data_IF_599713065383
#
_entry.id   IF_599713065383
#
_cell.length_a   1.000
_cell.length_b   1.000
_cell.length_c   1.000
_cell.angle_alpha   90.00
_cell.angle_beta   90.00
_cell.angle_gamma   90.00
#
_symmetry.space_group_name_H-M   'P 1'
#
loop_
_entity.id
_entity.type
_entity.pdbx_description
1 polymer ?
#
# COMPACT_ATOMS: atom_id res chain seq x y z
N UNK A 1 -43.39 56.69 -60.24
CA UNK A 1 -42.29 55.99 -60.74
C UNK A 1 -41.14 55.96 -60.29
N UNK A 2 -40.43 55.60 -58.92
CA UNK A 2 -39.57 54.89 -58.97
C UNK A 2 -39.25 54.25 -57.64
N UNK A 3 -39.40 52.64 -57.74
CA UNK A 3 -39.37 51.73 -56.26
C UNK A 3 -38.30 52.26 -54.78
N UNK A 4 -38.97 51.77 -53.64
CA UNK A 4 -38.99 51.98 -52.76
C UNK A 4 -37.75 50.49 -52.39
N UNK A 5 -36.50 50.92 -52.20
CA UNK A 5 -35.34 50.31 -52.04
C UNK A 5 -35.13 50.39 -50.46
N UNK A 6 -36.20 50.20 -49.40
CA UNK A 6 -36.07 50.57 -48.23
C UNK A 6 -34.74 49.67 -47.58
N UNK A 7 -34.04 50.35 -47.53
CA UNK A 7 -32.34 49.82 -46.83
C UNK A 7 -33.02 49.47 -45.07
N UNK A 8 -33.10 48.46 -44.84
CA UNK A 8 -33.50 48.00 -43.45
C UNK A 8 -32.41 47.96 -42.57
N UNK A 9 -32.06 48.68 -41.47
CA UNK A 9 -30.67 48.26 -40.89
C UNK A 9 -30.87 47.28 -40.05
N UNK A 10 -31.43 46.95 -39.29
CA UNK A 10 -32.19 45.53 -38.65
C UNK A 10 -31.51 44.31 -39.01
N UNK A 11 -31.29 44.08 -40.43
CA UNK A 11 -30.44 42.93 -41.09
C UNK A 11 -28.76 42.57 -40.64
N UNK A 12 -28.25 44.05 -40.23
CA UNK A 12 -26.79 43.84 -40.10
C UNK A 12 -26.41 42.91 -38.73
N UNK A 13 -27.73 43.98 -37.97
CA UNK A 13 -26.75 43.38 -36.30
C UNK A 13 -27.59 42.05 -35.56
N UNK A 14 -28.91 41.39 -36.32
CA UNK A 14 -28.74 40.21 -36.26
C UNK A 14 -27.86 39.23 -36.65
N UNK A 15 -27.40 38.96 -37.95
CA UNK A 15 -26.16 38.16 -38.35
C UNK A 15 -24.86 38.10 -37.42
N UNK A 16 -24.18 38.79 -36.60
CA UNK A 16 -23.39 39.43 -36.16
C UNK A 16 -23.40 38.45 -34.79
N UNK A 17 -24.75 38.92 -34.15
CA UNK A 17 -25.12 38.29 -32.82
C UNK A 17 -25.54 36.78 -32.93
N UNK A 18 -25.78 36.41 -33.92
CA UNK A 18 -26.66 35.11 -34.16
C UNK A 18 -25.08 34.12 -33.88
N UNK A 19 -24.19 34.59 -34.85
CA UNK A 19 -22.73 33.92 -35.32
C UNK A 19 -22.00 34.07 -34.09
N UNK A 20 -22.16 34.70 -33.24
CA UNK A 20 -21.69 35.00 -31.56
C UNK A 20 -22.25 34.09 -30.90
N UNK A 21 -23.30 33.92 -30.79
CA UNK A 21 -23.65 33.07 -29.88
C UNK A 21 -24.10 31.61 -30.44
N UNK A 22 -23.52 31.13 -31.37
CA UNK A 22 -23.52 29.89 -32.47
C UNK A 22 -22.26 29.36 -31.73
N UNK A 23 -20.78 30.35 -31.37
CA UNK A 23 -19.60 30.35 -31.36
C UNK A 23 -19.82 30.40 -29.58
N UNK A 24 -19.99 31.40 -29.20
CA UNK A 24 -20.39 30.73 -27.56
C UNK A 24 -20.97 29.48 -27.52
N UNK A 25 -22.29 28.87 -27.86
CA UNK A 25 -22.91 27.98 -27.77
C UNK A 25 -22.17 26.70 -27.72
N UNK A 26 -21.09 26.63 -29.16
CA UNK A 26 -20.17 25.64 -29.34
C UNK A 26 -18.88 25.76 -28.69
N UNK A 27 -18.47 26.67 -27.70
CA UNK A 27 -17.80 26.46 -26.54
C UNK A 27 -18.29 25.98 -25.81
N UNK A 28 -19.47 26.27 -25.19
CA UNK A 28 -20.16 25.72 -24.38
C UNK A 28 -20.66 24.45 -24.48
N UNK A 29 -20.94 23.77 -25.83
CA UNK A 29 -21.23 22.44 -26.12
C UNK A 29 -20.23 21.43 -26.40
N UNK A 30 -18.93 22.24 -27.12
CA UNK A 30 -17.83 21.19 -26.95
C UNK A 30 -17.61 20.60 -25.68
N UNK A 31 -17.60 19.19 -25.71
CA UNK A 31 -17.05 17.99 -24.44
C UNK A 31 -15.66 19.14 -24.17
N UNK A 32 -15.88 19.38 -23.07
CA UNK A 32 -15.00 19.53 -21.80
C UNK A 32 -14.01 18.49 -22.63
N UNK A 33 -12.66 18.73 -23.16
CA UNK A 33 -11.76 18.04 -23.14
C UNK A 33 -11.47 17.54 -21.45
N UNK A 34 -11.87 16.70 -21.25
CA UNK A 34 -11.57 16.18 -19.69
C UNK A 34 -9.85 16.36 -19.91
N UNK A 35 -9.17 17.36 -19.34
CA UNK A 35 -8.18 17.18 -19.31
C UNK A 35 -7.99 16.09 -18.34
N UNK A 36 -7.26 14.44 -18.46
CA UNK A 36 -7.58 13.30 -17.85
C UNK A 36 -7.42 13.77 -16.63
N UNK A 37 -8.84 13.61 -15.47
CA UNK A 37 -8.86 14.07 -14.24
C UNK A 37 -7.05 13.43 -13.33
N UNK A 38 -6.80 14.17 -12.77
CA UNK A 38 -5.66 14.10 -12.37
C UNK A 38 -6.05 11.95 -11.68
N UNK A 39 -4.96 11.17 -11.51
CA UNK A 39 -5.11 9.63 -11.36
C UNK A 39 -5.31 9.70 -9.87
N UNK A 40 -6.33 9.10 -9.06
CA UNK A 40 -6.71 9.26 -8.14
C UNK A 40 -5.83 8.09 -7.46
N UNK A 41 -5.57 7.85 -5.86
CA UNK A 41 -4.83 7.46 -4.93
C UNK A 41 -5.07 5.23 -5.73
N UNK A 42 -6.28 5.29 -5.70
CA UNK A 42 -6.97 4.19 -6.21
C UNK A 42 -6.54 4.02 -7.85
N UNK A 43 -6.42 4.23 -8.42
CA UNK A 43 -6.01 4.24 -9.81
C UNK A 43 -4.56 4.19 -10.06
N UNK A 44 -3.95 4.67 -9.37
CA UNK A 44 -2.29 4.88 -9.26
C UNK A 44 -1.91 3.66 -8.22
N UNK A 45 -2.74 3.00 -7.21
CA UNK A 45 -2.62 1.52 -6.68
C UNK A 45 -2.95 0.21 -7.95
N UNK A 46 -3.54 0.52 -8.06
CA UNK A 46 -4.07 -0.41 -9.09
C UNK A 46 -3.17 -0.50 -10.74
N UNK A 47 -2.37 0.51 -10.88
CA UNK A 47 -1.17 0.65 -12.36
C UNK A 47 -0.11 0.01 -11.31
N UNK A 48 0.07 0.34 -9.70
CA UNK A 48 1.29 -0.18 -9.36
C UNK A 48 0.76 -1.98 -9.17
N UNK A 49 -0.10 -2.15 -8.53
CA UNK A 49 -0.64 -3.82 -8.35
C UNK A 49 -0.66 -4.18 -9.61
N UNK A 50 -1.08 -3.75 -10.63
CA UNK A 50 -0.95 -4.21 -12.35
C UNK A 50 0.75 -4.17 -13.18
N UNK A 51 1.76 -3.75 -12.12
CA UNK A 51 3.05 -3.44 -12.60
C UNK A 51 3.53 -4.45 -11.82
N UNK A 52 3.27 -4.65 -10.63
CA UNK A 52 4.01 -5.98 -9.72
C UNK A 52 3.95 -7.45 -10.38
N UNK A 53 2.39 -7.52 -10.37
CA UNK A 53 2.09 -8.97 -11.23
C UNK A 53 3.32 -9.20 -12.60
N UNK A 54 3.11 -8.22 -13.08
CA UNK A 54 4.07 -8.30 -14.53
C UNK A 54 5.27 -8.67 -13.85
N UNK A 55 6.22 -8.02 -13.69
CA UNK A 55 7.26 -8.17 -12.31
C UNK A 55 7.37 -9.44 -12.10
N UNK A 56 6.60 -10.39 -10.91
CA UNK A 56 6.21 -11.19 -10.07
C UNK A 56 6.64 -12.14 -11.22
N UNK A 57 5.73 -12.37 -12.81
CA UNK A 57 5.88 -13.37 -13.17
C UNK A 57 7.32 -13.49 -14.30
N UNK A 58 8.06 -12.09 -14.39
CA UNK A 58 8.96 -12.04 -14.92
C UNK A 58 9.98 -12.47 -14.15
N UNK A 59 10.32 -12.24 -13.20
CA UNK A 59 11.70 -12.84 -12.04
C UNK A 59 10.99 -13.88 -11.87
N UNK A 60 9.90 -14.17 -11.36
CA UNK A 60 9.57 -15.78 -11.39
C UNK A 60 9.86 -16.99 -12.12
N UNK A 61 9.34 -16.34 -13.37
CA UNK A 61 9.95 -17.32 -14.52
C UNK A 61 11.66 -17.28 -14.67
N UNK A 62 12.67 -16.42 -14.02
CA UNK A 62 13.94 -16.67 -13.87
C UNK A 62 14.01 -17.61 -13.41
N UNK A 63 13.53 -17.98 -12.07
CA UNK A 63 13.60 -19.04 -11.07
C UNK A 63 13.11 -20.27 -11.40
N UNK A 64 11.79 -20.32 -11.63
CA UNK A 64 11.01 -21.43 -12.32
C UNK A 64 10.53 -21.48 -13.75
N UNK A 65 11.61 -21.60 -14.76
CA UNK A 65 11.56 -21.50 -16.19
C UNK A 65 9.74 -22.31 -16.65
N UNK A 66 9.24 -23.25 -15.73
CA UNK A 66 7.55 -23.79 -16.46
C UNK A 66 7.08 -22.58 -16.21
N UNK A 67 6.98 -21.45 -14.73
CA UNK A 67 6.10 -20.36 -14.79
C UNK A 67 5.32 -19.40 -15.78
N UNK A 68 4.72 -19.92 -16.09
CA UNK A 68 3.61 -18.93 -17.31
C UNK A 68 2.69 -17.61 -16.29
N UNK A 69 2.37 -16.61 -17.12
CA UNK A 69 1.47 -15.96 -16.54
C UNK A 69 0.05 -16.63 -16.57
N UNK A 70 -0.31 -16.38 -14.79
CA UNK A 70 -1.48 -16.68 -14.37
C UNK A 70 -1.42 -18.64 -13.67
N UNK A 71 -0.39 -18.72 -14.18
CA UNK A 71 0.21 -19.88 -14.02
C UNK A 71 0.60 -19.63 -11.96
N UNK A 72 1.42 -20.97 -11.10
CA UNK A 72 1.26 -21.44 -10.10
C UNK A 72 3.02 -21.91 -10.16
N UNK A 73 4.00 -21.79 -9.10
CA UNK A 73 5.12 -22.23 -8.52
C UNK A 73 5.49 -22.60 -7.51
N UNK A 74 5.91 -23.71 -6.98
CA UNK A 74 6.39 -24.68 -6.18
C UNK A 74 8.11 -23.96 -5.78
N UNK A 75 8.45 -23.26 -6.08
CA UNK A 75 9.56 -22.50 -6.21
C UNK A 75 9.43 -21.26 -5.48
N UNK A 76 10.38 -21.23 -4.13
CA UNK A 76 10.63 -20.08 -3.10
C UNK A 76 9.89 -19.18 -3.58
N UNK A 77 8.45 -18.22 -3.27
CA UNK A 77 8.64 -16.73 -4.20
C UNK A 77 9.56 -15.67 -3.69
N UNK A 78 9.81 -15.39 -4.76
CA UNK A 78 10.58 -14.26 -4.34
C UNK A 78 10.13 -12.72 -3.96
N UNK A 79 10.58 -11.68 -3.94
CA UNK A 79 10.15 -10.25 -2.75
C UNK A 79 8.72 -10.12 -4.37
N UNK A 80 9.33 -9.83 -5.38
CA UNK A 80 8.01 -9.87 -6.08
C UNK A 80 7.24 -10.39 -6.23
N UNK A 81 7.04 -12.13 -5.77
CA UNK A 81 5.56 -12.53 -6.19
C UNK A 81 4.60 -11.93 -4.08
N UNK A 82 5.01 -11.39 -3.43
CA UNK A 82 4.34 -11.00 -2.38
C UNK A 82 4.33 -9.05 -2.57
N UNK A 83 4.81 -8.73 -3.04
CA UNK A 83 4.57 -6.95 -3.51
C UNK A 83 2.84 -6.76 -4.19
N UNK A 84 2.63 -7.49 -5.43
CA UNK A 84 1.00 -7.65 -5.84
C UNK A 84 -0.09 -7.59 -4.60
N UNK A 85 0.45 -8.37 -3.78
CA UNK A 85 -0.47 -8.54 -2.32
C UNK A 85 -0.66 -7.41 -1.47
N UNK A 86 0.68 -7.29 -0.94
CA UNK A 86 0.99 -5.91 0.03
C UNK A 86 0.11 -4.66 -0.73
N UNK A 87 0.76 -4.43 -2.02
CA UNK A 87 0.09 -3.37 -2.76
C UNK A 87 -1.14 -3.24 -2.97
N UNK A 88 -2.02 -4.33 -2.51
CA UNK A 88 -3.45 -4.54 -3.06
C UNK A 88 -4.40 -4.48 -1.75
N UNK A 89 -3.37 -4.81 -0.47
CA UNK A 89 -3.69 -4.52 0.84
C UNK A 89 -3.82 -2.87 1.44
N UNK A 90 -2.73 -2.06 0.79
CA UNK A 90 -2.37 -0.55 0.62
C UNK A 90 -3.30 0.02 0.33
N UNK A 91 -4.39 -0.35 -0.96
CA UNK A 91 -5.20 -0.15 -1.89
C UNK A 91 -6.77 -0.18 -1.21
N UNK A 92 -6.70 -0.97 -0.36
CA UNK A 92 -8.21 -1.89 0.57
C UNK A 92 -8.06 -0.50 2.00
N UNK A 93 -6.93 -0.11 2.02
CA UNK A 93 -6.74 1.13 3.07
C UNK A 93 -7.17 2.05 2.27
N UNK A 94 -6.78 2.65 1.11
CA UNK A 94 -7.51 3.62 0.43
C UNK A 94 -8.85 3.87 0.00
N UNK A 95 -9.02 2.92 -0.38
CA UNK A 95 -10.65 2.28 -0.36
C UNK A 95 -11.39 2.77 0.79
N UNK A 96 -10.99 2.31 2.02
CA UNK A 96 -11.92 2.27 3.45
C UNK A 96 -11.53 3.49 3.54
N UNK A 97 -10.28 4.75 3.54
CA UNK A 97 -10.45 5.97 3.56
C UNK A 97 -11.42 7.10 2.66
N UNK A 98 -11.29 6.22 1.40
CA UNK A 98 -13.04 6.86 0.11
C UNK A 98 -13.92 7.00 0.71
N UNK A 99 -14.35 5.66 1.35
CA UNK A 99 -15.27 5.22 2.33
C UNK A 99 -15.64 6.17 3.24
N UNK A 100 -14.64 6.47 4.35
CA UNK A 100 -14.62 7.32 5.13
C UNK A 100 -15.36 8.69 4.62
N UNK A 101 -14.73 9.23 3.61
CA UNK A 101 -15.03 10.51 2.92
C UNK A 101 -16.58 10.52 2.76
N UNK A 102 -17.21 9.50 2.10
CA UNK A 102 -18.43 9.61 1.40
C UNK A 102 -19.03 10.04 2.49
N UNK A 103 -19.19 8.80 3.51
CA UNK A 103 -19.87 9.02 4.42
C UNK A 103 -19.86 10.46 5.42
N UNK A 104 -18.76 11.19 5.32
CA UNK A 104 -18.52 12.97 6.08
C UNK A 104 -19.50 13.57 5.15
N UNK A 105 -18.99 13.23 3.41
CA UNK A 105 -19.71 13.97 2.59
C UNK A 105 -21.18 13.81 2.74
N UNK A 106 -21.54 12.26 2.93
CA UNK A 106 -23.56 12.45 3.24
C UNK A 106 -23.82 13.03 4.21
N UNK A 107 -23.42 12.92 5.55
CA UNK A 107 -23.57 13.59 6.79
C UNK A 107 -23.28 14.99 6.83
N UNK A 108 -22.86 15.91 5.80
CA UNK A 108 -22.68 17.18 5.52
C UNK A 108 -24.06 17.78 5.18
N UNK A 109 -25.09 16.83 4.30
CA UNK A 109 -26.07 17.30 4.23
C UNK A 109 -27.18 16.34 4.89
N UNK A 110 -27.13 15.67 4.88
CA UNK A 110 -28.14 14.57 5.71
C UNK A 110 -27.40 13.67 6.83
N UNK A 111 -27.60 14.37 8.34
CA UNK A 111 -26.79 13.86 9.38
C UNK A 111 -27.71 12.39 9.95
N UNK A 112 -26.92 11.72 10.08
CA UNK A 112 -27.39 10.33 10.66
C UNK A 112 -28.16 10.42 12.26
N UNK A 113 -29.25 9.66 12.36
CA UNK A 113 -30.17 9.11 13.50
C UNK A 113 -29.36 7.93 14.30
N UNK A 114 -28.69 7.48 13.32
CA UNK A 114 -28.48 6.09 13.84
C UNK A 114 -27.18 5.41 13.32
N UNK A 115 -26.18 5.15 14.37
CA UNK A 115 -24.92 4.15 13.85
C UNK A 115 -25.15 3.30 12.31
N UNK A 116 -26.46 2.77 12.63
CA UNK A 116 -26.41 1.51 11.17
C UNK A 116 -27.14 2.50 10.19
N UNK A 117 -27.59 3.59 10.46
CA UNK A 117 -28.41 3.97 8.97
C UNK A 117 -27.37 4.70 8.54
N UNK A 118 -26.19 5.38 9.45
CA UNK A 118 -24.93 5.76 8.55
C UNK A 118 -24.16 4.81 8.16
N UNK A 119 -23.77 3.76 8.53
CA UNK A 119 -23.18 2.59 7.62
C UNK A 119 -23.97 1.80 6.63
N UNK A 120 -25.14 1.87 7.02
CA UNK A 120 -26.18 1.36 5.96
C UNK A 120 -26.18 2.09 4.68
N UNK A 121 -26.23 3.28 4.82
CA UNK A 121 -25.91 4.42 3.43
C UNK A 121 -25.05 4.19 2.89
N UNK A 122 -23.73 3.72 3.27
CA UNK A 122 -22.00 3.71 3.09
C UNK A 122 -22.62 2.07 2.11
N UNK A 123 -23.79 1.33 2.23
CA UNK A 123 -23.36 0.07 1.68
C UNK A 123 -22.45 -1.02 2.03
N UNK A 124 -22.65 -0.77 3.47
CA UNK A 124 -21.83 -1.41 4.03
C UNK A 124 -22.70 -2.46 4.77
N UNK A 125 -22.63 -4.04 4.67
CA UNK A 125 -23.59 -5.25 5.26
C UNK A 125 -22.58 -6.05 5.80
N UNK A 126 -23.21 -7.32 6.09
CA UNK A 126 -22.76 -8.36 6.79
C UNK A 126 -21.87 -8.55 8.09
N UNK A 127 -20.57 -8.99 8.33
CA UNK A 127 -19.55 -9.26 9.29
C UNK A 127 -19.14 -7.73 9.60
N UNK A 128 -18.58 -7.46 8.24
CA UNK A 128 -18.05 -5.85 8.16
C UNK A 128 -18.94 -4.88 8.84
N UNK A 129 -20.27 -4.66 8.53
CA UNK A 129 -21.18 -3.77 9.53
C UNK A 129 -21.31 -4.31 10.74
N UNK A 130 -21.45 -5.22 11.38
CA UNK A 130 -21.11 -5.77 12.72
C UNK A 130 -20.31 -5.01 13.74
N UNK A 131 -19.02 -5.25 12.89
CA UNK A 131 -17.50 -5.17 13.22
C UNK A 131 -17.38 -3.16 13.79
N UNK A 132 -18.12 -2.84 12.51
CA UNK A 132 -18.37 -1.21 12.43
C UNK A 132 -18.81 -0.59 13.61
N UNK A 133 -20.10 -1.33 13.45
CA UNK A 133 -20.77 -0.75 14.16
C UNK A 133 -20.06 -1.11 15.99
N UNK A 134 -19.66 -1.98 16.48
CA UNK A 134 -19.12 -2.18 17.43
C UNK A 134 -18.20 -1.26 18.17
N UNK A 135 -16.92 -1.13 16.70
CA UNK A 135 -16.38 0.03 16.83
C UNK A 135 -16.71 1.24 17.06
N UNK A 136 -17.77 1.70 16.17
CA UNK A 136 -18.86 3.06 16.15
C UNK A 136 -19.22 3.12 17.50
N UNK A 137 -19.86 2.28 18.00
CA UNK A 137 -20.16 2.51 19.47
C UNK A 137 -19.02 2.71 20.73
N UNK A 138 -18.25 2.75 20.55
CA UNK A 138 -17.39 2.85 21.51
C UNK A 138 -16.87 4.14 20.95
N UNK A 139 -16.66 4.24 19.96
CA UNK A 139 -15.85 5.59 19.85
C UNK A 139 -17.28 6.79 20.00
N UNK A 140 -18.30 6.47 20.05
CA UNK A 140 -19.31 7.68 20.37
C UNK A 140 -18.95 7.49 22.00
N UNK A 141 -18.80 6.38 22.73
CA UNK A 141 -19.05 6.21 24.20
C UNK A 141 -17.61 7.16 24.57
N UNK A 142 -16.60 7.77 23.61
CA UNK A 142 -15.44 8.57 23.71
C UNK A 142 -15.91 9.76 23.07
N UNK A 143 -16.46 10.07 22.96
CA UNK A 143 -17.53 11.17 22.99
C UNK A 143 -17.64 12.02 21.66
N UNK A 144 -17.10 10.89 20.17
CA UNK A 144 -17.08 11.28 19.01
C UNK A 144 -19.20 11.38 18.59
N UNK A 145 -19.36 12.60 17.43
CA UNK A 145 -20.71 12.19 17.22
C UNK A 145 -20.71 10.84 15.63
N UNK A 146 -21.64 10.55 16.03
CA UNK A 146 -22.53 9.23 15.27
C UNK A 146 -21.83 9.38 13.60
N UNK A 147 -21.86 10.15 13.14
CA UNK A 147 -21.16 10.42 11.53
C UNK A 147 -19.86 10.64 11.60
N UNK A 148 -18.85 11.05 12.42
CA UNK A 148 -17.73 11.10 13.25
C UNK A 148 -17.14 9.81 13.56
N UNK A 149 -17.84 9.07 14.54
CA UNK A 149 -17.75 7.49 14.63
C UNK A 149 -17.84 6.41 13.81
N UNK A 150 -18.61 6.72 12.81
CA UNK A 150 -18.54 5.95 11.86
C UNK A 150 -18.02 5.96 10.62
N UNK A 151 -17.45 7.56 10.58
CA UNK A 151 -16.26 7.74 9.43
C UNK A 151 -14.73 7.25 9.96
N UNK A 152 -14.53 7.40 11.21
CA UNK A 152 -13.67 6.89 11.79
C UNK A 152 -13.14 5.48 11.92
N UNK A 153 -14.71 4.53 11.95
CA UNK A 153 -14.73 2.75 12.23
C UNK A 153 -14.50 2.60 10.69
N UNK A 154 -14.90 3.56 9.90
CA UNK A 154 -14.98 2.76 8.02
C UNK A 154 -13.49 2.78 7.67
N UNK A 155 -12.84 3.23 8.75
CA UNK A 155 -11.09 3.55 8.28
C UNK A 155 -10.59 1.64 8.30
N UNK A 156 -11.17 1.09 8.76
CA UNK A 156 -10.79 -0.26 9.63
C UNK A 156 -11.93 -1.43 8.52
N UNK A 157 -12.38 -1.19 7.68
CA UNK A 157 -12.98 -1.62 6.59
C UNK A 157 -12.75 -2.85 5.86
N UNK A 158 -11.24 -2.71 5.91
CA UNK A 158 -10.67 -3.92 4.73
C UNK A 158 -9.80 -4.68 5.79
N UNK A 159 -10.07 -4.31 7.35
CA UNK A 159 -8.61 -4.85 8.45
C UNK A 159 -9.05 -6.19 8.89
N UNK A 160 -8.58 -6.60 10.13
CA UNK A 160 -8.98 -7.85 10.89
C UNK A 160 -9.78 -7.16 11.16
N UNK A 161 -11.35 -7.77 11.25
CA UNK A 161 -12.14 -7.08 12.32
C UNK A 161 -12.27 -8.16 13.59
N UNK A 162 -11.70 -9.29 13.55
CA UNK A 162 -11.70 -10.30 14.54
C UNK A 162 -11.03 -10.12 15.61
N UNK A 163 -9.94 -9.43 15.42
CA UNK A 163 -9.13 -8.63 16.13
C UNK A 163 -9.78 -8.27 17.61
N UNK A 164 -11.05 -7.32 17.11
CA UNK A 164 -11.78 -6.65 17.97
C UNK A 164 -12.52 -7.40 19.08
N UNK A 165 -12.65 -8.58 18.54
CA UNK A 165 -13.29 -9.54 19.57
C UNK A 165 -12.65 -9.52 21.27
N UNK A 166 -11.48 -9.00 20.79
CA UNK A 166 -10.82 -9.10 22.14
C UNK A 166 -10.95 -7.61 22.75
N UNK A 167 -11.65 -7.31 23.63
CA UNK A 167 -11.82 -6.14 24.79
C UNK A 167 -11.01 -5.29 24.79
N UNK A 168 -10.00 -6.08 25.04
CA UNK A 168 -8.36 -5.35 25.62
C UNK A 168 -7.76 -4.46 24.36
N UNK A 169 -8.08 -5.04 23.38
CA UNK A 169 -7.88 -4.83 21.76
C UNK A 169 -8.82 -3.23 21.16
N UNK A 170 -9.99 -4.03 21.48
CA UNK A 170 -10.95 -3.07 20.95
C UNK A 170 -10.57 -1.54 21.87
N UNK A 171 -10.87 -1.40 23.15
CA UNK A 171 -10.61 -0.61 24.07
C UNK A 171 -9.47 0.39 23.93
N UNK A 172 -8.15 -0.38 23.38
CA UNK A 172 -7.58 0.12 23.08
C UNK A 172 -7.03 0.68 21.63
N UNK A 173 -7.54 0.49 20.22
CA UNK A 173 -8.53 0.97 19.52
C UNK A 173 -8.79 1.84 19.50
N UNK A 174 -9.75 1.74 20.04
CA UNK A 174 -11.20 2.51 19.85
C UNK A 174 -10.62 4.15 20.89
N UNK A 175 -9.65 4.45 22.00
CA UNK A 175 -9.22 5.26 22.64
C UNK A 175 -7.92 5.72 21.84
N UNK A 176 -7.15 5.04 21.49
CA UNK A 176 -6.23 6.03 20.29
C UNK A 176 -6.69 6.12 18.61
N UNK A 177 -7.66 5.79 18.39
CA UNK A 177 -8.74 6.34 17.46
C UNK A 177 -9.26 7.80 17.92
N UNK A 178 -9.91 7.42 19.18
CA UNK A 178 -10.78 9.13 20.00
C UNK A 178 -9.60 9.93 19.88
N UNK A 179 -8.19 9.49 20.55
CA UNK A 179 -7.27 10.61 21.18
C UNK A 179 -6.90 11.25 19.55
N UNK A 180 -6.55 10.69 18.44
CA UNK A 180 -6.11 11.21 17.56
C UNK A 180 -7.54 11.88 16.78
N UNK A 181 -8.74 11.49 16.92
CA UNK A 181 -9.38 12.71 16.47
C UNK A 181 -10.66 13.85 17.27
N UNK A 182 -9.61 13.99 18.78
CA UNK A 182 -9.90 14.78 19.70
C UNK A 182 -8.49 16.42 19.27
N UNK A 183 -7.25 14.88 18.63
CA UNK A 183 -6.39 16.20 18.52
C UNK A 183 -6.44 16.81 17.14
N UNK A 184 -7.06 15.87 15.90
CA UNK A 184 -7.17 16.40 14.78
C UNK A 184 -7.67 18.08 14.98
N UNK A 185 -6.81 18.53 13.29
CA UNK A 185 -7.16 19.63 12.88
C UNK A 185 -8.30 20.20 12.68
N UNK A 186 -9.19 21.09 12.68
CA UNK A 186 -10.73 21.35 12.00
C UNK A 186 -11.28 21.97 13.41
N UNK A 187 -12.50 22.55 13.20
CA UNK A 187 -13.18 23.18 13.98
C UNK A 187 -14.29 22.59 14.17
N UNK A 188 -15.06 21.83 13.07
CA UNK A 188 -15.97 20.67 13.34
C UNK A 188 -15.94 19.62 13.32
N UNK A 189 -16.70 18.39 14.18
CA UNK A 189 -16.82 17.25 14.30
C UNK A 189 -16.31 16.01 12.77
N UNK A 190 -16.72 16.69 11.66
CA UNK A 190 -16.60 15.73 10.97
C UNK A 190 -16.14 16.18 10.29
N UNK A 191 -14.87 17.38 10.25
CA UNK A 191 -13.24 17.79 9.55
C UNK A 191 -12.50 17.15 10.36
N UNK A 192 -12.42 16.82 11.81
CA UNK A 192 -11.61 16.27 12.15
C UNK A 192 -11.53 14.62 11.87
N UNK A 193 -12.47 14.02 11.76
CA UNK A 193 -12.93 12.79 11.19
C UNK A 193 -12.41 12.72 9.99
N UNK A 194 -12.64 13.83 8.70
CA UNK A 194 -11.68 13.69 7.35
C UNK A 194 -10.35 14.23 7.49
N UNK A 195 -9.62 14.61 8.39
CA UNK A 195 -8.24 14.70 8.99
C UNK A 195 -7.71 13.13 8.94
N UNK A 196 -8.34 12.63 9.52
CA UNK A 196 -7.94 11.06 9.68
C UNK A 196 -8.17 10.38 8.79
N UNK A 197 -9.31 10.34 7.73
CA UNK A 197 -8.78 9.70 6.41
C UNK A 197 -8.20 10.00 5.66
N UNK A 198 -7.70 11.42 4.98
CA UNK A 198 -6.87 12.35 4.37
C UNK A 198 -5.44 11.57 4.68
N UNK A 199 -5.35 11.36 5.75
CA UNK A 199 -3.83 11.32 6.47
C UNK A 199 -3.88 9.60 6.11
N UNK A 200 -4.60 8.72 6.62
CA UNK A 200 -4.43 7.58 6.12
C UNK A 200 -4.29 6.98 4.50
N UNK A 201 -5.21 7.89 3.49
CA UNK A 201 -5.13 7.61 2.40
C UNK A 201 -3.57 7.98 1.88
N UNK A 202 -3.42 9.25 2.62
CA UNK A 202 -1.87 9.90 1.86
C UNK A 202 -1.05 9.12 2.20
N UNK A 203 -0.64 8.44 3.93
CA UNK A 203 0.60 7.58 4.25
C UNK A 203 0.47 6.66 3.25
N UNK A 204 -0.67 5.96 3.05
CA UNK A 204 -0.89 4.57 2.10
C UNK A 204 -0.16 4.79 0.36
N UNK A 205 -0.89 6.01 -0.52
CA UNK A 205 -0.51 6.35 -1.29
C UNK A 205 0.61 6.87 -1.95
N UNK A 206 1.45 7.40 -0.47
CA UNK A 206 2.76 8.15 -0.90
C UNK A 206 4.18 7.11 -1.13
N UNK A 207 3.17 5.91 0.24
CA UNK A 207 4.18 4.60 0.63
C UNK A 207 4.16 3.49 -0.43
N UNK A 208 3.45 3.98 -1.04
CA UNK A 208 2.87 2.49 -2.12
C UNK A 208 3.79 3.38 -3.42
N UNK A 209 3.91 4.61 -3.86
CA UNK A 209 4.25 5.05 -4.67
C UNK A 209 5.68 5.20 -4.32
N UNK A 210 6.30 5.91 -3.73
CA UNK A 210 7.78 6.05 -2.89
C UNK A 210 8.55 4.12 -2.80
N UNK A 211 7.62 3.21 -2.65
CA UNK A 211 7.91 2.09 -2.69
C UNK A 211 8.22 0.99 -4.46
N UNK A 212 7.00 1.20 -4.96
CA UNK A 212 7.14 1.17 -6.53
C UNK A 212 7.89 2.06 -7.32
N UNK A 213 8.24 3.25 -7.32
CA UNK A 213 8.82 3.76 -8.46
C UNK A 213 10.33 3.24 -7.93
N UNK A 214 10.88 3.53 -6.69
CA UNK A 214 11.98 2.74 -5.85
C UNK A 214 12.39 1.49 -6.69
N UNK A 215 11.62 0.50 -6.03
CA UNK A 215 12.03 -1.35 -6.28
C UNK A 215 11.40 -1.80 -6.84
N UNK A 216 10.52 -1.01 -7.58
CA UNK A 216 9.76 -1.67 -9.03
C UNK A 216 10.05 -1.17 -10.55
N UNK A 217 10.65 -0.31 -10.08
CA UNK A 217 11.53 0.39 -10.83
C UNK A 217 12.76 -0.06 -11.20
N UNK A 218 13.30 -0.16 -10.24
CA UNK A 218 14.79 -0.85 -9.83
C UNK A 218 14.48 -2.22 -10.73
N UNK A 219 13.43 -2.99 -10.73
CA UNK A 219 13.54 -4.30 -11.38
C UNK A 219 13.28 -4.19 -12.52
N UNK A 220 12.54 -3.41 -13.31
CA UNK A 220 12.11 -2.75 -14.46
C UNK A 220 13.40 -2.73 -14.95
N UNK A 221 14.32 -2.04 -14.62
CA UNK A 221 15.99 -1.81 -14.92
C UNK A 221 16.52 -2.79 -15.17
N UNK A 222 16.59 -3.96 -13.98
CA UNK A 222 17.43 -5.29 -14.46
C UNK A 222 16.69 -5.99 -15.21
N UNK A 223 15.71 -6.38 -15.37
CA UNK A 223 14.55 -6.83 -16.81
C UNK A 223 15.21 -6.20 -18.10
N UNK A 224 15.02 -5.23 -17.89
CA UNK A 224 15.37 -4.26 -19.27
C UNK A 224 17.08 -4.62 -19.67
N UNK A 225 17.72 -4.09 -18.87
CA UNK A 225 19.13 -4.45 -18.79
C UNK A 225 19.48 -6.07 -19.19
N UNK A 226 18.83 -6.87 -18.35
CA UNK A 226 19.24 -8.67 -19.06
C UNK A 226 18.87 -8.96 -20.31
N UNK A 227 17.26 -8.43 -20.84
CA UNK A 227 16.94 -8.39 -21.79
C UNK A 227 17.88 -8.10 -23.21
N UNK A 228 18.25 -6.77 -23.07
CA UNK A 228 19.26 -6.04 -23.94
C UNK A 228 20.95 -6.91 -23.68
N UNK A 229 20.69 -7.98 -23.15
CA UNK A 229 22.47 -8.40 -23.69
C UNK A 229 22.31 -9.88 -24.18
N UNK A 230 23.57 -10.06 -24.61
CA UNK A 230 23.60 -11.07 -25.30
C UNK A 230 24.20 -12.39 -24.61
N UNK A 231 24.17 -13.44 -24.65
CA UNK A 231 24.98 -14.70 -23.82
C UNK A 231 24.62 -14.64 -22.40
N UNK A 232 24.89 -15.91 -21.33
CA UNK A 232 24.50 -16.10 -20.29
C UNK A 232 24.72 -14.75 -19.22
N UNK A 233 23.66 -14.58 -18.58
CA UNK A 233 23.75 -13.70 -17.44
C UNK A 233 23.96 -14.78 -16.33
N UNK A 234 25.43 -14.08 -15.86
CA UNK A 234 25.69 -14.10 -14.07
C UNK A 234 26.10 -13.25 -12.89
N UNK A 235 25.73 -13.84 -12.32
CA UNK A 235 25.74 -13.18 -10.89
C UNK A 235 26.90 -11.88 -10.35
N UNK A 236 28.41 -12.48 -11.06
CA UNK A 236 29.37 -11.73 -11.19
C UNK A 236 28.73 -10.56 -12.20
N UNK A 237 28.54 -10.86 -13.66
CA UNK A 237 27.68 -9.61 -14.66
C UNK A 237 26.61 -8.91 -14.04
N UNK A 238 26.07 -9.08 -13.14
CA UNK A 238 25.14 -8.34 -12.34
C UNK A 238 26.10 -7.53 -11.43
N UNK A 239 26.81 -7.87 -10.89
CA UNK A 239 27.31 -7.31 -10.08
C UNK A 239 28.41 -6.17 -10.50
N UNK A 240 28.81 -6.39 -11.58
CA UNK A 240 30.11 -5.21 -12.48
C UNK A 240 29.74 -4.18 -13.65
N UNK A 241 28.34 -5.17 -14.41
CA UNK A 241 27.67 -4.42 -15.54
C UNK A 241 26.21 -3.90 -15.14
N UNK A 242 25.20 -4.11 -14.31
CA UNK A 242 24.03 -3.78 -13.85
C UNK A 242 24.50 -2.63 -13.55
N UNK A 243 24.11 -1.43 -13.69
CA UNK A 243 24.24 0.16 -13.07
C UNK A 243 22.31 0.13 -12.60
N UNK A 244 22.84 0.38 -11.10
CA UNK A 244 21.23 1.47 -10.94
C UNK A 244 22.33 2.81 -9.52
N UNK A 245 21.14 3.75 -9.87
CA UNK A 245 21.99 5.27 -9.43
C UNK A 245 21.92 4.92 -7.69
N UNK A 246 23.18 5.20 -7.62
CA UNK A 246 23.34 5.30 -5.90
C UNK A 246 23.64 3.89 -5.75
N UNK A 247 24.29 2.94 -5.96
CA UNK A 247 24.88 1.62 -6.13
C UNK A 247 26.31 1.53 -5.89
N UNK A 248 26.91 1.04 -5.08
CA UNK A 248 28.72 1.43 -5.20
C UNK A 248 28.70 -0.79 -5.28
N UNK A 249 29.73 -0.55 -5.90
CA UNK A 249 29.88 -2.08 -6.94
C UNK A 249 30.46 -2.56 -5.87
N UNK A 250 31.37 -2.43 -4.57
CA UNK A 250 32.55 -2.94 -3.93
C UNK A 250 31.50 -3.46 -2.63
N UNK A 251 30.60 -2.61 -2.41
CA UNK A 251 29.40 -3.03 -1.27
C UNK A 251 28.89 -4.04 -2.09
N UNK A 252 27.53 -3.92 -3.28
CA UNK A 252 27.25 -4.86 -3.63
C UNK A 252 27.85 -6.58 -3.56
N UNK A 253 28.98 -6.68 -4.30
CA UNK A 253 29.39 -7.94 -3.98
C UNK A 253 30.09 -8.01 -2.18
N UNK A 254 30.39 -7.32 -1.65
CA UNK A 254 30.27 -7.68 -0.02
C UNK A 254 29.10 -8.08 0.67
N UNK A 255 28.20 -7.25 -0.05
CA UNK A 255 26.74 -7.62 0.51
C UNK A 255 26.28 -9.23 -0.22
N UNK A 256 26.66 -9.44 -1.23
CA UNK A 256 26.49 -10.38 -1.99
C UNK A 256 27.19 -12.11 -1.40
N UNK A 257 28.48 -11.70 -1.02
CA UNK A 257 29.52 -12.36 -0.27
C UNK A 257 29.23 -12.63 0.88
N UNK A 258 28.63 -11.72 1.58
CA UNK A 258 27.93 -12.35 2.75
C UNK A 258 26.64 -13.03 2.80
N UNK A 259 25.50 -13.04 2.13
CA UNK A 259 24.80 -13.91 1.45
C UNK A 259 25.07 -15.55 1.25
N UNK A 260 25.74 -15.51 0.35
CA UNK A 260 26.29 -16.42 0.35
C UNK A 260 26.79 -17.48 1.24
N UNK A 261 27.74 -16.72 2.25
CA UNK A 261 28.34 -17.66 3.64
C UNK A 261 27.06 -17.59 4.37
N UNK A 262 26.00 -16.88 4.45
CA UNK A 262 25.37 -17.05 5.93
C UNK A 262 23.45 -17.38 4.97
N UNK A 263 23.60 -17.77 3.95
CA UNK A 263 22.22 -18.48 3.51
C UNK A 263 21.33 -19.14 4.52
N UNK A 264 22.10 -20.30 4.72
CA UNK A 264 21.50 -21.53 5.00
C UNK A 264 21.73 -21.42 7.05
N UNK A 265 22.45 -19.78 7.62
CA UNK A 265 21.89 -19.65 8.43
C UNK A 265 20.57 -19.88 9.57
N UNK A 266 20.66 -20.45 11.19
CA UNK A 266 19.39 -20.61 11.34
C UNK A 266 19.37 -19.75 12.61
N UNK A 267 18.81 -18.80 13.00
CA UNK A 267 17.95 -17.89 12.43
C UNK A 267 18.99 -16.80 11.14
N UNK A 268 17.99 -16.74 9.98
CA UNK A 268 18.88 -16.13 9.37
C UNK A 268 18.77 -14.66 9.41
N UNK A 269 20.25 -13.95 9.00
CA UNK A 269 20.48 -12.43 9.25
C UNK A 269 19.33 -11.44 9.31
N UNK A 270 18.33 -10.99 9.94
CA UNK A 270 17.69 -10.22 9.55
C UNK A 270 18.14 -8.50 10.48
N UNK A 271 19.24 -7.96 11.60
CA UNK A 271 19.58 -6.88 11.78
C UNK A 271 20.61 -6.17 10.80
N UNK A 272 20.55 -6.22 9.45
CA UNK A 272 21.29 -5.47 8.47
C UNK A 272 22.21 -4.54 8.26
N UNK A 273 21.34 -4.10 9.27
CA UNK A 273 22.68 -2.67 9.89
C UNK A 273 23.89 -2.73 10.35
N UNK A 274 23.52 -3.93 11.67
CA UNK A 274 24.21 -3.99 12.41
C UNK A 274 25.72 -5.12 11.74
N UNK A 275 25.39 -5.85 10.54
CA UNK A 275 26.58 -6.86 9.93
C UNK A 275 26.89 -6.07 8.33
N UNK A 276 26.19 -5.01 7.67
CA UNK A 276 26.67 -4.62 6.32
C UNK A 276 26.46 -2.69 6.92
N UNK A 277 27.40 -2.40 8.00
CA UNK A 277 27.37 -1.14 8.61
C UNK A 277 27.32 0.10 7.51
N UNK A 278 26.73 1.44 7.64
CA UNK A 278 26.62 2.08 6.45
C UNK A 278 26.35 1.68 5.03
N UNK A 279 26.26 0.82 4.81
CA UNK A 279 26.21 0.43 3.04
C UNK A 279 25.44 1.40 2.02
N UNK A 280 25.51 1.25 0.82
CA UNK A 280 24.05 2.05 0.63
C UNK A 280 23.33 0.88 0.14
N UNK A 281 21.85 1.11 0.71
CA UNK A 281 20.60 0.44 0.27
C UNK A 281 20.38 0.05 -1.03
N UNK A 282 20.98 0.62 -1.92
CA UNK A 282 20.80 0.23 -3.76
C UNK A 282 21.81 -0.68 -4.31
N UNK A 283 23.32 -0.62 -3.39
CA UNK A 283 23.98 -1.97 -3.52
C UNK A 283 23.28 -3.27 -2.99
N UNK A 284 22.30 -2.98 -1.68
CA UNK A 284 21.45 -3.97 -1.46
C UNK A 284 20.81 -4.94 -2.38
N UNK A 285 19.80 -4.03 -2.75
CA UNK A 285 19.16 -4.11 -4.15
C UNK A 285 19.72 -4.87 -5.51
N UNK A 286 21.11 -4.25 -5.95
CA UNK A 286 22.02 -4.82 -6.70
C UNK A 286 22.49 -6.22 -6.44
N UNK A 287 22.36 -6.56 -5.04
CA UNK A 287 22.94 -8.03 -4.40
C UNK A 287 22.08 -8.83 -4.41
N UNK A 288 20.70 -8.09 -4.13
CA UNK A 288 19.37 -9.25 -4.30
C UNK A 288 19.01 -9.53 -5.81
N UNK A 289 19.53 -8.95 -6.69
CA UNK A 289 19.36 -9.52 -7.94
C UNK A 289 20.34 -9.99 -8.77
N UNK A 290 21.30 -10.23 -8.08
CA UNK A 290 22.53 -10.80 -8.19
C UNK A 290 22.38 -12.65 -7.16
N UNK A 291 21.77 -12.43 -6.16
CA UNK A 291 21.71 -13.48 -5.58
C UNK A 291 19.99 -14.29 -6.38
N UNK A 292 19.30 -13.47 -7.13
CA UNK A 292 18.40 -14.21 -7.88
C UNK A 292 18.47 -14.89 -9.13
N UNK A 293 19.94 -14.43 -10.06
CA UNK A 293 20.70 -15.16 -10.38
C UNK A 293 21.46 -16.10 -10.54
N UNK A 294 22.08 -16.33 -8.99
CA UNK A 294 22.54 -17.59 -7.94
C UNK A 294 22.00 -18.73 -8.06
N UNK A 295 20.70 -18.08 -7.28
CA UNK A 295 19.09 -19.07 -7.05
C UNK A 295 19.10 -19.77 -8.60
N UNK A 296 18.86 -19.27 -9.44
CA UNK A 296 18.95 -19.83 -10.77
C UNK A 296 19.33 -20.69 -11.07
N UNK A 297 20.92 -20.54 -10.87
CA UNK A 297 21.96 -21.64 -10.98
C UNK A 297 22.57 -22.48 -9.87
N UNK A 298 21.81 -22.61 -8.71
CA UNK A 298 21.98 -23.17 -7.65
C UNK A 298 22.05 -24.82 -7.59
N UNK A 299 22.90 -25.87 -7.30
CA UNK A 299 22.80 -27.19 -7.80
C UNK A 299 21.42 -27.64 -6.95
N UNK A 300 21.06 -27.32 -5.85
CA UNK A 300 20.07 -27.64 -5.12
C UNK A 300 18.97 -26.99 -4.90
N UNK A 301 17.23 -27.76 -4.52
CA UNK A 301 16.52 -26.43 -4.19
C UNK A 301 16.65 -25.91 -3.26
N UNK A 302 17.03 -26.44 -1.96
CA UNK A 302 17.50 -25.82 -0.94
C UNK A 302 18.43 -24.88 -0.25
N UNK A 303 19.61 -24.93 -1.44
CA UNK A 303 20.47 -23.60 -1.70
C UNK A 303 19.49 -22.73 -2.57
N UNK A 304 18.69 -22.99 -3.63
CA UNK A 304 18.13 -21.58 -4.39
C UNK A 304 17.07 -21.23 -3.30
N UNK A 305 16.60 -21.73 -2.76
CA UNK A 305 15.58 -21.27 -1.34
C UNK A 305 16.46 -20.61 -0.46
N UNK A 306 17.43 -20.82 -0.11
CA UNK A 306 18.01 -20.23 0.94
C UNK A 306 18.42 -18.83 0.48
N UNK A 307 19.15 -18.96 -0.73
CA UNK A 307 19.61 -17.50 -1.72
C UNK A 307 18.37 -16.08 -2.11
N UNK A 308 17.45 -17.03 -2.48
CA UNK A 308 16.25 -16.49 -2.45
C UNK A 308 15.66 -15.48 -1.50
N UNK A 309 15.74 -16.47 -0.28
CA UNK A 309 15.62 -15.99 1.14
C UNK A 309 16.43 -14.98 1.71
N UNK A 310 17.30 -14.92 1.12
CA UNK A 310 18.38 -13.52 1.44
C UNK A 310 18.30 -12.49 0.70
N UNK A 311 17.88 -12.85 -0.38
CA UNK A 311 17.32 -11.68 -1.81
C UNK A 311 16.16 -10.83 -1.23
N UNK A 312 15.17 -11.62 -1.08
CA UNK A 312 14.07 -10.89 -0.16
C UNK A 312 14.39 -10.38 1.16
N UNK A 313 15.07 -10.93 1.88
CA UNK A 313 15.77 -9.76 3.41
C UNK A 313 16.10 -8.59 2.73
N UNK A 314 17.33 -8.67 1.62
CA UNK A 314 17.61 -7.61 1.30
C UNK A 314 16.33 -6.41 0.14
N UNK A 315 16.13 -6.45 -0.05
CA UNK A 315 14.55 -6.14 -0.84
C UNK A 315 13.65 -5.39 0.29
N UNK A 316 13.60 -6.17 0.85
CA UNK A 316 12.33 -6.03 1.80
C UNK A 316 13.03 -4.85 3.19
N UNK A 317 14.04 -5.59 3.34
CA UNK A 317 15.05 -4.05 4.30
C UNK A 317 14.89 -3.11 4.03
N UNK A 318 15.62 -2.57 2.58
CA UNK A 318 15.51 -1.65 2.07
C UNK A 318 13.99 -0.80 1.62
N UNK A 319 13.10 -1.80 1.36
CA UNK A 319 11.59 -1.14 1.49
C UNK A 319 10.99 -0.47 2.36
N UNK A 320 11.78 -1.48 3.66
CA UNK A 320 10.69 -1.07 4.94
C UNK A 320 11.56 0.04 5.38
N UNK A 321 13.08 0.23 5.37
CA UNK A 321 13.96 0.94 6.46
C UNK A 321 13.99 2.89 5.87
N UNK A 322 14.36 2.65 4.36
CA UNK A 322 14.51 3.40 3.66
C UNK A 322 13.66 4.08 3.28
N UNK A 323 12.23 3.61 2.39
CA UNK A 323 11.33 4.00 1.59
C UNK A 323 9.94 4.15 2.48
N UNK A 324 9.53 3.19 3.18
CA UNK A 324 8.46 3.19 4.19
C UNK A 324 8.21 3.89 5.69
N UNK A 325 10.01 4.02 5.95
CA UNK A 325 9.66 4.95 7.33
C UNK A 325 9.35 5.95 7.28
N UNK A 326 10.16 6.75 6.59
CA UNK A 326 10.15 8.07 6.27
C UNK A 326 8.70 8.62 5.95
N UNK A 327 7.66 7.61 5.07
CA UNK A 327 6.45 8.13 4.82
C UNK A 327 5.65 7.95 5.74
N UNK A 328 6.04 6.57 7.09
CA UNK A 328 5.20 6.07 8.01
C UNK A 328 5.21 7.36 9.40
N UNK A 329 6.69 7.79 9.46
CA UNK A 329 6.72 8.52 10.33
C UNK A 329 7.76 9.52 10.04
N UNK A 330 6.83 10.68 9.27
CA UNK A 330 7.67 11.77 8.37
C UNK A 330 7.91 13.00 9.82
N UNK A 331 9.06 13.33 10.05
CA UNK A 331 9.68 14.43 10.55
C UNK A 331 8.86 15.87 10.58
N UNK A 332 7.63 16.16 10.13
CA UNK A 332 7.06 17.10 9.76
C UNK A 332 5.41 16.65 9.14
N UNK A 333 4.76 17.17 9.94
CA UNK A 333 3.18 16.67 9.41
C UNK A 333 2.82 17.95 8.16
N UNK A 334 2.16 17.42 7.68
CA UNK A 334 1.51 17.97 6.96
C UNK A 334 0.22 19.20 7.10
N UNK A 335 -0.19 20.15 6.40
CA UNK A 335 -1.58 20.61 6.92
C UNK A 335 -2.70 19.45 6.63
N UNK A 336 -3.52 20.06 7.69
CA UNK A 336 -4.52 19.08 7.55
C UNK A 336 -4.35 17.52 7.85
N UNK A 337 -3.21 16.78 8.60
CA UNK A 337 -2.63 15.40 9.18
C UNK A 337 -2.86 15.66 10.72
N UNK A 338 -3.25 14.13 10.97
CA UNK A 338 -3.44 14.04 11.75
C UNK A 338 -1.58 13.16 12.06
N UNK A 339 -1.18 12.89 13.53
CA UNK A 339 0.21 11.79 13.05
C UNK A 339 -0.12 10.41 13.28
N UNK A 340 0.79 10.13 11.56
CA UNK A 340 0.64 8.94 10.92
C UNK A 340 1.42 8.39 12.23
N UNK A 341 2.22 8.36 12.79
CA UNK A 341 2.53 7.44 14.06
C UNK A 341 1.60 7.11 14.72
N UNK A 342 0.82 7.94 15.15
CA UNK A 342 0.01 6.70 15.87
C UNK A 342 -1.17 6.79 15.21
N UNK A 343 -1.27 7.04 14.05
CA UNK A 343 -2.97 6.16 13.19
C UNK A 343 -2.23 4.84 13.37
N UNK A 344 -1.39 4.95 12.56
CA UNK A 344 -0.72 3.44 12.29
C UNK A 344 -0.44 2.62 13.41
N UNK A 345 -0.62 3.14 14.80
CA UNK A 345 -0.36 2.66 15.76
C UNK A 345 -1.74 2.23 16.75
N UNK A 346 -2.46 2.75 15.97
CA UNK A 346 -4.07 2.34 16.67
C UNK A 346 -4.76 1.10 15.58
N UNK A 347 -4.23 1.30 14.10
CA UNK A 347 -4.23 0.37 13.09
C UNK A 347 -3.79 -0.81 13.65
N UNK A 348 -2.54 -0.45 13.96
CA UNK A 348 -1.57 -2.06 13.69
C UNK A 348 -2.58 -3.53 14.71
N UNK A 349 -3.42 -3.73 15.32
CA UNK A 349 -3.73 -5.01 15.85
C UNK A 349 -4.38 -5.02 14.56
N UNK A 350 -4.69 -4.52 14.10
CA UNK A 350 -6.11 -4.87 12.98
C UNK A 350 -5.13 -5.05 11.54
N UNK A 351 -3.96 -5.02 11.01
CA UNK A 351 -3.28 -5.23 10.32
C UNK A 351 -3.23 -6.78 9.37
N UNK A 352 -4.02 -6.52 8.25
CA UNK A 352 -4.25 -7.96 7.11
C UNK A 352 -3.66 -7.87 6.00
N UNK A 353 -3.10 -9.03 5.62
CA UNK A 353 -2.88 -9.55 4.21
C UNK A 353 -3.08 -10.12 3.70
N UNK A 354 -3.52 -10.88 2.66
CA UNK A 354 -3.94 -12.14 2.08
C UNK A 354 -3.16 -12.02 1.07
N UNK A 355 -1.89 -12.85 1.37
CA UNK A 355 -0.94 -13.89 0.41
C UNK A 355 -1.79 -14.75 -0.89
N UNK A 356 -2.22 -14.41 -1.87
CA UNK A 356 -3.13 -14.98 -2.40
C UNK A 356 -4.26 -16.11 -1.68
N UNK A 357 -4.42 -17.22 -1.17
CA UNK A 357 -4.83 -18.04 -0.72
C UNK A 357 -4.55 -17.75 1.22
N UNK A 358 -3.17 -17.93 1.35
CA UNK A 358 -2.93 -17.65 2.55
C UNK A 358 -3.70 -16.29 3.37
N UNK A 359 -3.90 -16.26 4.37
CA UNK A 359 -4.19 -15.00 5.08
C UNK A 359 -3.07 -14.81 6.21
N UNK A 360 -2.56 -13.14 6.61
CA UNK A 360 -1.61 -13.03 7.10
C UNK A 360 -2.33 -11.90 8.03
N UNK A 361 -1.85 -12.12 9.42
CA UNK A 361 -2.89 -10.96 10.33
C UNK A 361 -1.67 -10.62 11.18
N UNK A 362 -1.45 -9.69 12.05
CA UNK A 362 -0.71 -8.74 12.61
C UNK A 362 -0.64 -9.53 13.79
N UNK A 363 -2.16 -9.98 14.37
CA UNK A 363 -2.56 -10.21 15.77
C UNK A 363 -1.65 -11.46 16.07
N UNK A 364 -2.09 -12.47 14.74
CA UNK A 364 -1.74 -13.97 14.42
C UNK A 364 0.46 -13.65 14.80
N UNK A 365 0.95 -13.33 14.57
CA UNK A 365 2.34 -12.55 14.91
C UNK A 365 2.40 -11.82 16.08
N UNK A 366 1.57 -11.07 16.51
CA UNK A 366 1.80 -10.75 18.08
C UNK A 366 1.61 -11.71 18.92
N UNK A 367 0.95 -12.42 19.08
CA UNK A 367 0.14 -13.83 20.17
C UNK A 367 1.53 -14.98 19.79
N UNK A 368 2.21 -14.84 19.01
CA UNK A 368 3.28 -15.98 18.83
C UNK A 368 4.50 -15.18 19.26
N UNK A 369 4.77 -14.12 19.75
CA UNK A 369 5.99 -13.86 20.26
C UNK A 369 5.32 -13.42 21.81
N UNK A 370 6.57 -13.44 22.72
CA UNK A 370 6.67 -13.26 24.10
C UNK A 370 5.98 -11.73 24.40
N UNK A 371 5.13 -11.57 25.60
CA UNK A 371 4.57 -10.73 26.08
C UNK A 371 5.67 -9.72 26.54
N UNK A 372 5.30 -8.63 25.55
CA UNK A 372 6.42 -7.67 26.13
C UNK A 372 6.18 -7.12 27.57
N UNK A 373 4.93 -6.80 27.38
CA UNK A 373 4.98 -6.05 29.14
C UNK A 373 4.27 -6.64 30.06
N UNK A 374 3.84 -7.64 30.14
CA UNK A 374 3.47 -8.44 30.87
C UNK A 374 2.38 -8.16 31.75
N UNK A 375 1.52 -7.06 31.18
CA UNK A 375 0.13 -6.71 31.52
C UNK A 375 -0.76 -7.62 31.33
N UNK A 376 -1.90 -8.33 31.92
CA UNK A 376 -2.97 -9.05 31.29
C UNK A 376 -4.12 -7.96 30.73
N UNK A 377 -3.85 -6.51 31.52
CA UNK A 377 -4.95 -5.96 30.34
C UNK A 377 -4.27 -5.45 29.32
N UNK A 378 -3.44 -5.52 28.50
CA UNK A 378 -2.62 -5.33 27.60
C UNK A 378 -2.92 -6.53 26.56
N UNK A 379 -3.55 -6.16 25.57
CA UNK A 379 -3.56 -7.58 24.45
C UNK A 379 -2.54 -7.16 23.70
N UNK A 380 -1.65 -8.62 23.22
CA UNK A 380 -0.60 -8.35 22.77
C UNK A 380 -0.33 -7.36 21.41
N UNK A 381 -1.35 -7.42 20.55
CA UNK A 381 -1.01 -6.86 19.01
C UNK A 381 -1.10 -5.50 19.28
N UNK A 382 -1.23 -4.99 20.82
CA UNK A 382 -1.68 -3.31 21.05
C UNK A 382 -0.27 -2.93 21.80
N UNK A 383 0.94 -3.52 21.90
CA UNK A 383 2.31 -3.38 21.83
C UNK A 383 2.96 -3.21 21.38
N UNK A 384 2.70 -3.20 19.82
CA UNK A 384 3.66 -2.61 18.58
C UNK A 384 3.17 -2.06 18.27
N UNK A 385 3.54 -0.98 16.95
CA UNK A 385 3.03 -0.14 16.22
C UNK A 385 3.61 -0.19 15.15
N UNK A 386 3.15 -0.32 13.78
CA UNK A 386 3.27 -0.53 12.15
C UNK A 386 4.21 0.51 11.80
N UNK A 387 3.72 1.72 12.64
CA UNK A 387 5.34 3.13 12.14
C UNK A 387 6.33 2.86 13.13
N UNK A 388 6.45 1.72 13.82
CA UNK A 388 7.81 1.37 14.09
C UNK A 388 8.97 0.49 12.96
N UNK A 389 10.06 0.92 12.62
CA UNK A 389 10.35 0.04 12.36
C UNK A 389 10.92 -1.37 12.64
N UNK A 390 11.37 -1.71 13.86
CA UNK A 390 11.97 -3.11 14.47
C UNK A 390 10.65 -3.69 14.55
N UNK A 391 8.90 -3.34 14.87
CA UNK A 391 7.65 -3.84 14.89
C UNK A 391 7.24 -4.70 14.04
N UNK A 392 7.08 -3.75 12.76
CA UNK A 392 6.89 -3.92 11.35
C UNK A 392 8.44 -5.13 10.46
N UNK A 393 9.20 -4.80 10.79
CA UNK A 393 10.33 -5.67 10.10
C UNK A 393 10.12 -7.31 10.72
N UNK A 394 9.99 -7.58 11.89
CA UNK A 394 9.86 -8.55 12.53
C UNK A 394 8.31 -9.39 12.19
N UNK A 395 7.31 -8.52 11.69
CA UNK A 395 6.20 -9.22 11.62
C UNK A 395 5.94 -9.37 10.32
N UNK A 396 7.02 -8.50 8.78
CA UNK A 396 7.37 -9.19 7.67
C UNK A 396 8.02 -10.17 7.72
N UNK A 397 8.92 -10.56 8.36
CA UNK A 397 9.79 -12.08 8.36
C UNK A 397 8.96 -12.77 8.77
N UNK A 398 8.14 -12.83 9.40
CA UNK A 398 7.29 -13.91 10.28
C UNK A 398 6.18 -14.05 9.01
N UNK A 399 5.54 -13.43 8.50
CA UNK A 399 4.91 -13.23 6.96
C UNK A 399 5.53 -13.73 5.88
N UNK A 400 6.74 -13.68 5.91
CA UNK A 400 7.75 -14.24 5.03
C UNK A 400 7.59 -16.11 5.34
N UNK A 401 7.87 -16.22 6.78
CA UNK A 401 8.21 -17.36 6.69
C UNK A 401 6.95 -18.50 6.67
N UNK A 402 5.83 -17.91 7.13
CA UNK A 402 4.63 -18.47 6.65
C UNK A 402 3.94 -19.05 5.41
N UNK A 403 4.44 -17.89 4.18
CA UNK A 403 4.42 -18.15 2.78
C UNK A 403 5.25 -19.10 2.47
N UNK A 404 6.73 -19.03 2.79
CA UNK A 404 7.25 -20.26 2.31
C UNK A 404 6.87 -21.76 2.48
N UNK A 405 5.91 -22.10 3.69
CA UNK A 405 5.24 -23.02 3.55
C UNK A 405 4.80 -23.86 2.29
N UNK A 406 4.06 -22.98 1.90
CA UNK A 406 3.30 -23.09 0.66
C UNK A 406 3.24 -22.00 -0.70
N UNK A 407 4.64 -22.17 -1.13
CA UNK A 407 4.83 -21.21 -1.89
C UNK A 407 3.68 -21.18 -3.56
N UNK A 408 2.29 -22.11 -3.94
CA UNK A 408 1.62 -21.80 -4.50
C UNK A 408 1.08 -20.91 -4.31
N UNK A 409 0.42 -20.63 -3.04
CA UNK A 409 -0.58 -19.87 -2.84
C UNK A 409 0.10 -18.50 -3.28
N UNK A 410 0.69 -17.95 -2.75
CA UNK A 410 1.41 -16.41 -3.94
C UNK A 410 0.89 -16.35 -5.13
N UNK A 411 1.17 -17.19 -5.76
CA UNK A 411 0.43 -17.32 -7.36
C UNK A 411 -0.86 -16.83 -7.50
N UNK A 412 -2.19 -17.24 -6.67
CA UNK A 412 -2.91 -16.49 -6.52
C UNK A 412 -3.12 -14.97 -6.55
N UNK A 413 -2.56 -14.32 -8.14
CA UNK A 413 -2.69 -12.95 -7.77
C UNK A 413 -3.43 -12.27 -7.85
N UNK A 414 -3.44 -10.80 -6.84
CA UNK A 414 -4.90 -10.14 -6.58
C UNK A 414 -5.49 -9.28 -7.88
N UNK A 415 -6.65 -9.50 -7.69
CA UNK A 415 -7.86 -8.97 -8.84
C UNK A 415 -7.55 -7.61 -7.98
N UNK A 416 -6.73 -6.16 -9.02
CA UNK A 416 -6.77 -5.06 -8.76
C UNK A 416 -7.75 -4.14 -8.51
N UNK A 417 -7.78 -3.39 -7.59
CA UNK A 417 -9.02 -2.18 -6.86
C UNK A 417 -9.34 -1.56 -8.12
N UNK A 418 -10.78 -1.56 -8.06
CA UNK A 418 -11.34 -0.14 -9.24
C UNK A 418 -12.13 0.56 -7.99
N UNK A 419 -11.64 1.89 -8.03
CA UNK A 419 -12.58 2.68 -6.97
C UNK A 419 -14.16 2.77 -7.72
N UNK A 420 -15.33 1.96 -6.62
CA UNK A 420 -16.30 1.56 -7.18
C UNK A 420 -17.12 3.08 -6.82
N UNK A 421 -16.78 4.05 -6.25
CA UNK A 421 -17.35 5.39 -5.68
C UNK A 421 -16.55 6.67 -6.87
N UNK A 422 -18.78 7.31 -7.35
CA UNK A 422 -18.24 7.74 -8.65
C UNK A 422 -17.42 8.82 -8.13
#
# INVERSE_FOLDING_TARGET
MESLLVNNPLRRTVSTWATAALVLASLVLLPRAHADAAPTPLDDNRRITLGYIEIAYELGGLLDPTLQPGGSSLVRPNWFAFAPHASRTGGQGMLSAALAREIITTARGEPAFSILQSLTRAGLTGTVLLTLEQLSLDLVLQGLTIDAATSVASLTTSLNGAALADPRTLLATSSRLAALYWSAPGTHPLDKAEALANTLERALHEGNLAIYTDIGGSARLFLDWRRGLTGEVTPERVLAEFQLAGAVESEARLAYAYALAHAHDTPRPYRLEEVLPAMSWKSLLVAAFALYEEARRAPTPAWRDALIAMGNNYVAWREQHDMAQPVFAPAQLLPGEVSRPALLQALTPLLRTDFGTQEWTYADYAYSQPDRDGNPLTSPPTEYSWSVFWDRWTGILYAFDQAYTDPAALWVMPDPIVNPLP
#
